data_IF_540599077015
#
_entry.id   IF_540599077015
#
_cell.length_a   1.000
_cell.length_b   1.000
_cell.length_c   1.000
_cell.angle_alpha   90.00
_cell.angle_beta   90.00
_cell.angle_gamma   90.00
#
_symmetry.space_group_name_H-M   'P 1'
#
loop_
_entity.id
_entity.type
_entity.pdbx_description
1 polymer ?
#
# COMPACT_ATOMS: atom_id res chain seq x y z
N UNK A 1 -0.68 -5.94 17.46
CA UNK A 1 -0.54 -6.05 16.05
C UNK A 1 -1.29 -4.60 15.39
N UNK A 2 -0.78 -3.90 14.44
CA UNK A 2 -1.25 -2.52 14.19
C UNK A 2 -2.04 -3.10 12.83
N UNK A 3 -3.90 -3.06 12.60
CA UNK A 3 -4.69 -3.16 11.90
C UNK A 3 -4.40 -2.33 11.10
N UNK A 4 -4.83 -2.04 9.42
CA UNK A 4 -5.48 -1.42 8.40
C UNK A 4 -6.45 -0.74 9.13
N UNK A 5 -7.16 -0.75 9.60
CA UNK A 5 -8.14 0.37 10.52
C UNK A 5 -7.76 1.57 11.04
N UNK A 6 -6.36 1.03 12.08
CA UNK A 6 -5.41 1.92 12.88
C UNK A 6 -5.07 3.32 12.20
N UNK A 7 -5.21 3.07 10.49
CA UNK A 7 -4.39 4.34 9.55
C UNK A 7 -5.48 5.42 8.47
N UNK A 8 -6.32 6.22 9.17
CA UNK A 8 -6.98 6.94 8.66
C UNK A 8 -6.59 7.59 7.04
N UNK A 9 -5.66 7.00 6.37
CA UNK A 9 -5.34 6.98 5.69
C UNK A 9 -5.57 5.77 4.16
N UNK A 10 -5.59 4.79 5.45
CA UNK A 10 -5.91 3.48 4.62
C UNK A 10 -7.85 3.35 4.68
N UNK A 11 -7.89 4.38 5.78
CA UNK A 11 -9.39 3.74 5.72
C UNK A 11 -10.58 4.86 4.67
N UNK A 12 -9.52 5.46 3.98
CA UNK A 12 -10.48 6.85 2.95
C UNK A 12 -9.83 6.87 1.83
N UNK A 13 -10.52 6.19 0.28
CA UNK A 13 -10.55 6.02 -0.52
C UNK A 13 -9.79 6.89 -1.48
N UNK A 14 -9.93 8.07 -0.56
CA UNK A 14 -9.27 9.48 -1.95
C UNK A 14 -7.91 8.96 -1.22
N UNK A 15 -7.71 9.21 -0.13
CA UNK A 15 -6.16 9.37 0.45
C UNK A 15 -5.20 8.56 -0.34
N UNK A 16 -6.23 6.90 0.18
CA UNK A 16 -5.20 5.89 -0.67
C UNK A 16 -5.28 5.59 -1.75
N UNK A 17 -5.57 6.33 -2.97
CA UNK A 17 -5.72 7.00 -4.42
C UNK A 17 -4.83 7.82 -4.68
N UNK A 18 -4.50 9.05 -3.89
CA UNK A 18 -3.42 9.82 -3.78
C UNK A 18 -2.46 8.98 -3.36
N UNK A 19 -2.11 8.90 -2.40
CA UNK A 19 -0.80 7.78 -2.18
C UNK A 19 -0.45 6.86 -2.86
N UNK A 20 -1.16 5.71 -3.73
CA UNK A 20 -0.94 5.36 -4.71
C UNK A 20 -0.60 5.77 -6.37
N UNK A 21 -1.36 7.71 -6.35
CA UNK A 21 -1.24 8.27 -7.39
C UNK A 21 0.61 8.46 -7.44
N UNK A 22 0.57 8.89 -5.92
CA UNK A 22 2.44 9.55 -5.39
C UNK A 22 2.99 8.44 -5.56
N UNK A 23 3.04 7.47 -5.02
CA UNK A 23 4.42 6.60 -4.75
C UNK A 23 4.27 5.52 -5.48
N UNK A 24 3.48 5.33 -6.33
CA UNK A 24 3.20 4.58 -7.90
C UNK A 24 3.82 3.01 -7.00
N UNK A 25 3.73 2.47 -5.98
CA UNK A 25 3.64 0.81 -5.64
C UNK A 25 3.25 0.90 -4.14
N UNK A 26 2.14 -0.33 -3.69
CA UNK A 26 1.67 -0.59 -2.76
C UNK A 26 2.58 -0.69 -1.51
N UNK A 27 4.08 -1.31 -2.06
CA UNK A 27 5.39 -1.41 -0.98
C UNK A 27 5.79 0.31 -0.44
N UNK A 28 5.86 0.91 -1.56
CA UNK A 28 6.31 2.08 -1.25
C UNK A 28 5.46 2.77 -0.27
N UNK A 29 4.13 2.69 -0.36
CA UNK A 29 3.39 3.68 0.47
C UNK A 29 3.11 3.03 1.71
N UNK A 30 2.97 1.52 1.97
CA UNK A 30 3.43 0.35 3.23
C UNK A 30 4.58 1.17 3.97
N UNK A 31 5.75 1.64 3.42
CA UNK A 31 6.78 2.11 4.36
C UNK A 31 6.51 3.16 4.33
N UNK A 32 6.29 4.14 3.15
CA UNK A 32 5.82 6.00 3.89
C UNK A 32 4.53 6.15 4.97
N UNK A 33 3.54 5.27 5.06
CA UNK A 33 2.56 5.04 6.35
C UNK A 33 2.94 4.40 7.52
N UNK A 34 4.25 3.32 7.27
CA UNK A 34 5.17 2.45 8.62
C UNK A 34 3.98 1.65 8.59
N UNK A 35 3.10 0.86 7.42
CA UNK A 35 2.33 0.12 7.33
C UNK A 35 2.67 -1.33 7.23
N UNK A 36 2.45 -2.25 7.22
CA UNK A 36 2.68 -3.63 6.37
C UNK A 36 1.88 -3.78 5.21
N UNK A 37 2.32 -4.11 4.14
CA UNK A 37 1.96 -4.43 2.82
C UNK A 37 0.06 -5.14 2.97
N UNK A 38 0.56 -5.95 3.66
CA UNK A 38 -1.23 -6.94 3.88
C UNK A 38 -2.19 -6.08 4.27
N UNK A 39 -1.62 -4.56 4.80
CA UNK A 39 -2.51 -3.43 5.59
C UNK A 39 -3.03 -3.06 4.13
N UNK A 40 -2.19 -2.53 3.71
CA UNK A 40 -2.66 -1.61 2.39
C UNK A 40 -3.71 -2.66 1.61
N UNK A 41 -3.02 -3.45 1.37
CA UNK A 41 -4.20 -4.94 0.11
C UNK A 41 -5.07 -5.14 0.97
N UNK A 42 -5.49 -5.32 2.01
CA UNK A 42 -6.74 -5.57 2.44
C UNK A 42 -8.13 -3.79 2.32
N UNK A 43 -7.49 -2.76 2.43
CA UNK A 43 -7.72 -1.80 2.36
C UNK A 43 -7.98 -1.24 0.86
N UNK A 44 -7.34 -1.38 -0.41
CA UNK A 44 -7.74 -1.61 -1.01
C UNK A 44 -8.95 -2.94 -2.18
N UNK A 45 -8.56 -3.58 -1.05
CA UNK A 45 -9.78 -5.15 -1.44
C UNK A 45 -10.85 -4.26 -0.64
N UNK A 46 -11.12 -3.52 0.55
CA UNK A 46 -12.30 -3.09 1.00
C UNK A 46 -12.93 -1.88 0.26
N UNK A 47 -11.83 -1.02 -0.06
CA UNK A 47 -12.20 -0.39 -1.18
C UNK A 47 -12.75 -0.01 -2.40
N UNK A 48 -12.43 -1.55 -2.99
CA UNK A 48 -12.91 -2.06 -4.06
C UNK A 48 -11.56 -1.46 -5.15
N UNK A 49 -10.97 -1.02 -4.92
CA UNK A 49 -9.95 -0.62 -5.77
C UNK A 49 -9.09 -1.62 -6.76
N UNK A 50 -9.62 -2.13 -7.94
CA UNK A 50 -9.20 -3.45 -8.65
C UNK A 50 -7.74 -2.75 -9.05
N UNK A 51 -6.37 -3.35 -8.30
CA UNK A 51 -5.03 -2.87 -9.06
C UNK A 51 -5.09 -4.28 -10.02
N UNK A 52 -4.74 -3.93 -11.68
CA UNK A 52 -4.11 -4.66 -12.05
C UNK A 52 -2.93 -6.07 -10.98
N UNK A 53 -3.49 -7.19 -10.89
CA UNK A 53 -2.94 -7.84 -10.32
C UNK A 53 -1.30 -7.80 -11.02
N UNK A 54 -1.03 -7.24 -11.98
CA UNK A 54 0.66 -7.15 -12.71
C UNK A 54 1.57 -6.12 -12.18
N UNK A 55 0.95 -5.35 -11.04
CA UNK A 55 2.12 -4.87 -10.11
C UNK A 55 3.08 -5.74 -9.64
N UNK A 56 3.83 -6.36 -10.06
CA UNK A 56 4.67 -7.24 -10.01
C UNK A 56 5.76 -6.31 -10.30
N UNK A 57 6.36 -5.81 -8.86
CA UNK A 57 7.87 -4.95 -8.95
C UNK A 57 8.26 -4.87 -7.79
N UNK A 58 7.86 -6.38 -6.82
CA UNK A 58 8.54 -6.35 -5.43
C UNK A 58 9.83 -7.74 -5.33
N UNK A 59 10.12 -8.26 -6.23
CA UNK A 59 10.84 -8.78 -6.99
C UNK A 59 12.35 -8.09 -7.06
N UNK A 60 12.17 -7.23 -7.45
CA UNK A 60 13.30 -5.76 -7.51
C UNK A 60 14.10 -4.64 -7.21
N UNK A 61 13.32 -4.71 -5.54
CA UNK A 61 13.51 -3.24 -4.89
C UNK A 61 13.67 -4.06 -3.35
N UNK A 62 14.69 -4.78 -3.08
CA UNK A 62 15.10 -5.24 -1.94
C UNK A 62 16.22 -3.86 -2.01
N UNK A 63 16.65 -2.94 -1.42
CA UNK A 63 17.63 -2.16 -1.31
C UNK A 63 19.06 -3.40 -0.46
N UNK A 64 19.96 -3.73 -1.32
CA UNK A 64 20.72 -4.33 -0.46
C UNK A 64 21.08 -4.51 1.22
N UNK A 65 21.19 -4.91 2.17
CA UNK A 65 21.53 -4.66 3.69
C UNK A 65 23.02 -4.72 3.29
N UNK A 66 23.29 -3.54 3.13
CA UNK A 66 25.16 -3.15 3.69
C UNK A 66 25.38 -3.41 5.09
#
# INVERSE_FOLDING_TARGET
MRYWYSYPELLDKEKLMALLAKHKRVSAVALHLGCSRHSVETAMMRHGIEYPSGYVADMVLAPPKN
#
